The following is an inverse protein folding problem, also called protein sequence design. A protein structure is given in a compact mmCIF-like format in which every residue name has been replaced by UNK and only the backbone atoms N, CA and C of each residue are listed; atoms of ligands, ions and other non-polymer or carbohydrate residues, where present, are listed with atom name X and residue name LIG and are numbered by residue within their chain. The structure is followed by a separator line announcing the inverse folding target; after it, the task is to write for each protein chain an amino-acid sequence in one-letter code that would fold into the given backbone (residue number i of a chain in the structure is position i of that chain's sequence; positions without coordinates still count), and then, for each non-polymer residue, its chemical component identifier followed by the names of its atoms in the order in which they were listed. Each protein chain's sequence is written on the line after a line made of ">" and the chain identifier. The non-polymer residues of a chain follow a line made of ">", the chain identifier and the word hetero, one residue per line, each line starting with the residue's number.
data_IF_061149202093
#
_entry.id   IF_061149202093
#
_cell.length_a   1.000
_cell.length_b   1.000
_cell.length_c   1.000
_cell.angle_alpha   90.00
_cell.angle_beta   90.00
_cell.angle_gamma   90.00
#
_symmetry.space_group_name_H-M   'P 1'
#
loop_
_entity.id
_entity.type
_entity.pdbx_description
1 polymer ?
#
# COMPACT_ATOMS: atom_id res chain seq x y z
N UNK A 1 10.83 13.28 22.68
CA UNK A 1 10.75 14.10 23.41
C UNK A 1 10.86 13.29 25.01
N UNK A 2 10.53 12.17 25.36
CA UNK A 2 11.18 11.76 26.95
C UNK A 2 12.74 11.66 27.20
N UNK A 3 13.08 10.76 25.89
CA UNK A 3 14.61 11.51 26.05
C UNK A 3 15.38 12.67 26.51
N UNK A 4 14.94 13.73 25.54
CA UNK A 4 15.15 14.80 26.01
C UNK A 4 15.04 15.47 27.47
N UNK A 5 13.80 15.18 27.83
CA UNK A 5 13.34 15.42 29.37
C UNK A 5 14.17 15.13 30.15
N UNK A 6 14.20 13.49 30.12
CA UNK A 6 15.22 12.71 31.00
C UNK A 6 16.63 13.28 31.25
N UNK A 7 17.06 13.83 30.10
CA UNK A 7 18.35 14.61 30.07
C UNK A 7 18.58 15.38 30.44
N UNK A 8 17.50 16.49 30.08
CA UNK A 8 17.85 17.72 30.81
C UNK A 8 17.26 17.96 32.60
N UNK A 9 16.39 16.73 33.00
CA UNK A 9 16.48 16.47 34.56
C UNK A 9 17.42 16.15 35.36
N UNK A 10 18.31 15.23 34.30
CA UNK A 10 19.98 14.52 34.88
C UNK A 10 20.93 15.86 35.05
N UNK A 11 20.50 16.67 33.79
CA UNK A 11 21.52 17.73 34.33
C UNK A 11 21.38 18.80 35.12
N UNK A 12 19.98 19.16 35.51
CA UNK A 12 19.80 19.80 36.89
C UNK A 12 19.53 19.09 38.00
N UNK A 13 19.78 17.83 37.61
CA UNK A 13 20.11 17.18 39.40
C UNK A 13 21.77 16.91 39.56
N UNK A 14 22.29 17.16 38.16
CA UNK A 14 23.82 17.05 38.40
C UNK A 14 24.19 18.91 38.94
N UNK A 15 24.18 19.56 38.48
CA UNK A 15 23.98 21.10 38.88
C UNK A 15 23.69 21.35 40.10
N UNK A 16 22.27 21.21 41.06
CA UNK A 16 21.79 20.68 42.03
C UNK A 16 22.81 19.86 43.13
N UNK A 17 23.19 18.97 43.08
CA UNK A 17 24.06 17.87 44.01
C UNK A 17 25.19 19.48 43.73
N UNK A 18 26.00 19.52 42.78
CA UNK A 18 27.39 20.33 42.81
C UNK A 18 27.28 21.61 43.71
N UNK A 19 25.98 22.03 43.67
CA UNK A 19 26.05 23.11 44.74
C UNK A 19 25.79 23.00 46.34
N UNK A 20 24.61 22.35 46.57
CA UNK A 20 24.65 21.12 47.52
C UNK A 20 25.91 20.83 48.25
N UNK A 21 26.57 19.82 47.43
CA UNK A 21 28.02 19.24 48.20
C UNK A 21 29.00 20.52 48.43
N UNK A 22 29.20 21.69 47.49
CA UNK A 22 29.89 22.69 47.53
C UNK A 22 29.45 23.49 48.73
N UNK A 23 28.46 23.98 49.00
CA UNK A 23 27.86 24.63 50.31
C UNK A 23 27.63 23.74 51.22
N UNK A 24 27.70 22.18 51.34
CA UNK A 24 27.67 21.24 52.85
C UNK A 24 29.51 21.68 53.26
N UNK A 25 30.90 21.54 52.12
CA UNK A 25 31.72 22.01 52.18
C UNK A 25 31.96 23.07 52.97
N UNK A 26 31.73 24.27 52.72
CA UNK A 26 31.59 25.69 53.31
C UNK A 26 31.02 25.71 54.39
N UNK A 27 29.91 24.96 54.72
CA UNK A 27 29.49 24.74 56.47
C UNK A 27 29.67 23.55 57.34
N UNK A 28 30.43 23.00 56.49
CA UNK A 28 31.83 21.89 57.35
C UNK A 28 32.86 22.85 57.52
N UNK A 29 33.15 22.97 56.76
CA UNK A 29 34.93 24.32 56.80
C UNK A 29 34.50 24.97 58.08
N UNK A 30 33.29 26.16 58.04
CA UNK A 30 32.86 27.53 58.95
C UNK A 30 32.75 26.50 60.21
N UNK A 31 31.70 25.25 60.46
CA UNK A 31 31.81 24.61 61.64
C UNK A 31 33.21 23.87 62.26
N UNK A 32 34.09 23.45 61.53
CA UNK A 32 35.02 22.69 61.90
C UNK A 32 35.98 23.83 62.56
N UNK A 33 35.98 25.75 61.38
CA UNK A 33 36.43 26.38 62.32
C UNK A 33 35.63 27.18 63.51
N UNK A 34 34.68 27.29 63.76
CA UNK A 34 34.10 27.17 65.00
C UNK A 34 34.24 26.54 66.18
N UNK A 35 34.52 25.09 66.07
CA UNK A 35 34.55 24.34 67.08
C UNK A 35 36.48 24.52 67.09
N UNK A 36 37.05 24.70 66.62
CA UNK A 36 38.58 24.30 66.60
C UNK A 36 38.86 25.94 67.34
N UNK A 37 38.23 26.97 66.95
CA UNK A 37 38.80 28.75 67.03
C UNK A 37 37.72 29.46 68.06
N UNK A 38 36.44 28.18 67.92
CA UNK A 38 35.20 29.01 68.83
C UNK A 38 35.58 29.36 70.21
N UNK A 39 36.43 29.27 70.97
CA UNK A 39 37.04 29.86 72.20
C UNK A 39 37.08 31.29 72.43
N UNK A 40 36.91 31.76 70.65
CA UNK A 40 36.74 33.45 70.62
C UNK A 40 35.64 33.75 71.08
N UNK A 41 35.33 34.31 72.35
CA UNK A 41 33.67 34.38 72.84
C UNK A 41 33.57 35.87 72.19
N UNK A 42 32.50 35.77 71.47
CA UNK A 42 31.99 37.17 70.42
C UNK A 42 31.85 38.02 71.76
N UNK A 43 31.29 37.68 72.81
CA UNK A 43 31.64 38.18 73.72
C UNK A 43 32.19 39.48 74.48
N UNK A 44 33.90 38.57 74.70
CA UNK A 44 34.72 38.83 74.44
C UNK A 44 35.15 40.02 73.63
N UNK A 45 34.98 39.67 72.12
CA UNK A 45 35.36 40.72 71.51
C UNK A 45 34.18 42.22 71.45
N UNK A 46 32.96 42.19 71.82
CA UNK A 46 32.44 43.24 72.30
C UNK A 46 32.29 44.04 73.32
N UNK A 47 32.88 42.92 74.56
CA UNK A 47 33.31 43.70 75.91
C UNK A 47 34.76 44.08 75.85
N UNK A 48 35.59 43.59 74.82
CA UNK A 48 36.80 44.12 74.45
C UNK A 48 37.20 45.56 74.08
N UNK A 49 36.14 46.31 72.85
CA UNK A 49 36.43 47.24 72.63
C UNK A 49 36.63 48.63 72.70
N UNK A 50 37.49 49.14 72.69
CA UNK A 50 38.28 50.61 72.98
C UNK A 50 37.15 51.32 73.25
N UNK A 51 35.99 51.68 72.64
CA UNK A 51 35.00 52.75 72.25
C UNK A 51 33.77 52.31 71.95
N UNK A 52 33.11 53.06 72.03
CA UNK A 52 31.64 52.65 71.74
C UNK A 52 31.45 52.54 70.30
N UNK A 53 32.46 52.97 69.19
CA UNK A 53 32.08 52.77 67.81
C UNK A 53 32.72 51.16 67.44
N UNK A 54 33.59 50.99 68.33
CA UNK A 54 33.95 49.62 68.10
C UNK A 54 32.95 48.52 68.72
N UNK A 55 32.44 49.02 69.37
CA UNK A 55 31.06 48.24 69.52
C UNK A 55 29.94 48.06 69.01
N UNK A 56 29.95 49.16 68.17
CA UNK A 56 28.89 48.65 67.48
C UNK A 56 28.83 48.45 65.66
N UNK A 57 30.39 48.72 65.33
CA UNK A 57 30.72 48.01 64.31
C UNK A 57 31.33 46.59 64.71
N UNK A 58 31.66 46.01 65.82
CA UNK A 58 31.73 44.77 65.54
C UNK A 58 30.28 43.74 65.94
N UNK A 59 29.24 44.69 66.42
CA UNK A 59 28.00 44.37 66.39
C UNK A 59 27.68 43.53 64.95
N UNK A 60 27.69 44.61 64.13
CA UNK A 60 26.56 45.31 62.53
C UNK A 60 27.75 43.97 62.01
N UNK A 61 29.11 43.76 62.03
CA UNK A 61 29.69 42.76 61.14
C UNK A 61 29.45 41.43 61.65
N UNK A 62 28.82 41.14 63.38
CA UNK A 62 28.30 40.20 63.46
C UNK A 62 27.32 39.74 62.77
N UNK A 63 26.00 40.98 63.06
CA UNK A 63 24.68 40.48 62.83
C UNK A 63 24.90 40.09 60.77
N UNK A 64 25.94 41.38 60.29
CA UNK A 64 26.03 40.77 58.59
C UNK A 64 26.40 38.95 58.62
N UNK A 65 27.24 38.44 58.92
CA UNK A 65 27.85 37.39 59.31
C UNK A 65 26.41 36.38 59.29
N UNK A 66 26.24 36.39 60.72
CA UNK A 66 24.55 35.84 61.00
C UNK A 66 23.51 35.69 60.06
N UNK A 67 23.32 36.81 59.42
CA UNK A 67 22.51 36.99 58.05
C UNK A 67 22.86 36.07 56.82
N UNK A 68 24.15 36.61 56.76
CA UNK A 68 24.44 35.51 55.48
C UNK A 68 24.42 34.42 56.01
N UNK A 69 25.12 33.29 56.90
CA UNK A 69 24.92 32.09 57.41
C UNK A 69 23.56 31.62 57.25
N UNK A 70 22.46 32.61 57.66
CA UNK A 70 21.16 31.82 57.65
C UNK A 70 20.62 32.13 56.26
N UNK A 71 21.20 32.92 55.40
CA UNK A 71 20.50 32.78 54.43
C UNK A 71 21.36 31.50 53.52
N UNK A 72 22.64 31.25 53.86
CA UNK A 72 23.46 29.68 52.95
C UNK A 72 22.81 29.11 53.40
N UNK A 73 22.33 28.29 55.16
CA UNK A 73 21.44 27.28 55.07
C UNK A 73 20.05 27.49 54.91
N UNK A 74 19.32 28.48 54.87
CA UNK A 74 17.80 28.36 54.28
C UNK A 74 18.17 27.87 52.48
N UNK A 75 19.04 28.43 51.70
CA UNK A 75 19.53 28.14 50.20
C UNK A 75 19.81 26.54 50.05
N UNK A 76 20.05 25.73 51.01
CA UNK A 76 20.78 24.99 51.12
C UNK A 76 19.44 23.79 51.44
N UNK A 77 19.24 24.17 51.91
CA UNK A 77 17.65 23.79 52.69
C UNK A 77 16.55 23.58 51.62
N UNK A 78 16.05 24.91 50.46
CA UNK A 78 15.76 24.88 49.37
C UNK A 78 16.05 23.74 48.26
N UNK A 79 17.53 24.32 48.02
CA UNK A 79 18.34 23.44 46.99
C UNK A 79 18.22 21.72 47.14
N UNK A 80 18.27 21.14 48.44
CA UNK A 80 18.20 20.07 48.78
C UNK A 80 16.33 19.35 48.56
N UNK A 81 15.26 19.95 48.88
CA UNK A 81 13.93 19.99 48.61
C UNK A 81 13.69 20.08 46.76
N UNK A 82 14.16 20.76 45.98
CA UNK A 82 14.01 20.59 44.74
C UNK A 82 15.13 19.58 44.16
N UNK A 83 16.20 19.32 44.39
CA UNK A 83 16.87 18.20 44.19
C UNK A 83 16.02 17.06 44.48
N UNK A 84 15.28 16.74 45.64
CA UNK A 84 14.40 15.52 45.96
C UNK A 84 13.33 15.48 44.77
N UNK A 85 12.49 16.73 44.78
CA UNK A 85 11.89 16.52 43.18
C UNK A 85 11.98 16.31 42.02
N UNK A 86 13.13 17.21 41.92
CA UNK A 86 13.89 16.76 40.38
C UNK A 86 14.31 14.75 40.23
N UNK A 87 14.94 14.78 41.97
CA UNK A 87 15.04 13.08 41.67
C UNK A 87 13.80 12.22 41.36
N UNK A 88 12.73 12.87 42.00
CA UNK A 88 11.50 11.88 42.09
C UNK A 88 10.70 12.07 40.77
N UNK A 89 11.05 12.75 40.01
CA UNK A 89 10.56 13.36 38.88
C UNK A 89 11.42 12.82 37.73
N UNK A 90 12.47 12.30 37.61
CA UNK A 90 13.56 11.97 36.87
C UNK A 90 13.00 10.20 37.01
N UNK A 91 13.01 9.97 38.48
CA UNK A 91 12.38 8.64 38.65
C UNK A 91 11.25 7.94 37.64
N UNK A 92 10.22 8.78 38.06
CA UNK A 92 8.85 8.83 37.51
C UNK A 92 9.14 8.59 35.53
N UNK A 93 9.94 9.97 35.21
CA UNK A 93 9.79 9.84 33.47
C UNK A 93 10.81 8.44 33.17
N UNK A 94 11.51 7.91 34.05
CA UNK A 94 12.28 6.77 33.80
C UNK A 94 11.55 5.52 33.51
N UNK A 95 10.34 5.64 34.54
CA UNK A 95 9.48 4.59 34.47
C UNK A 95 8.46 4.48 33.28
N UNK A 96 8.23 5.49 33.23
CA UNK A 96 7.64 5.94 31.64
C UNK A 96 7.69 5.21 30.50
N UNK A 97 9.33 5.80 30.25
CA UNK A 97 9.60 5.32 29.37
C UNK A 97 10.18 4.10 29.20
N UNK A 98 10.61 2.99 30.52
CA UNK A 98 10.46 1.96 30.34
C UNK A 98 9.60 1.23 29.69
N UNK A 99 7.85 1.40 30.57
CA UNK A 99 6.77 1.12 30.06
C UNK A 99 7.02 0.93 28.44
N UNK A 100 6.85 2.22 28.08
CA UNK A 100 6.99 2.87 26.61
C UNK A 100 7.60 2.21 25.64
N UNK A 101 9.11 1.48 26.03
CA UNK A 101 10.19 0.96 25.32
C UNK A 101 9.78 -0.56 25.43
N UNK A 102 9.46 -1.41 26.72
CA UNK A 102 8.45 -2.63 26.81
C UNK A 102 7.46 -2.59 25.51
N UNK A 103 6.20 -1.78 25.75
CA UNK A 103 5.32 -1.73 24.53
C UNK A 103 5.70 -1.85 23.12
N UNK A 104 6.46 -0.98 23.20
CA UNK A 104 7.30 -0.95 21.45
C UNK A 104 7.80 -2.24 21.29
N UNK A 105 8.58 -3.05 22.01
CA UNK A 105 9.22 -4.07 21.57
C UNK A 105 8.43 -5.21 21.55
N UNK A 106 7.26 -5.27 22.16
CA UNK A 106 6.39 -6.13 22.11
C UNK A 106 5.45 -5.89 20.62
N UNK A 107 5.16 -4.55 20.33
CA UNK A 107 4.69 -4.33 19.36
C UNK A 107 5.17 -4.73 17.87
N UNK A 108 6.75 -4.21 17.97
CA UNK A 108 7.78 -4.38 17.17
C UNK A 108 7.68 -6.07 16.14
N UNK A 109 7.57 -6.89 17.59
CA UNK A 109 7.63 -8.46 17.56
C UNK A 109 6.32 -8.82 16.56
N UNK A 110 5.75 -8.52 16.89
CA UNK A 110 4.41 -8.76 16.41
C UNK A 110 4.48 -8.19 15.00
N UNK A 111 4.91 -6.51 14.79
CA UNK A 111 4.96 -6.40 13.26
C UNK A 111 6.09 -7.54 12.17
N UNK A 112 7.16 -7.79 12.77
CA UNK A 112 8.01 -8.13 12.50
C UNK A 112 7.67 -10.52 12.06
N UNK A 113 6.61 -10.64 13.02
CA UNK A 113 6.15 -11.78 12.34
C UNK A 113 5.12 -12.12 11.29
N UNK A 114 4.37 -10.15 11.49
CA UNK A 114 3.17 -10.37 10.40
C UNK A 114 4.04 -10.21 8.90
N UNK A 115 5.28 -9.63 9.26
CA UNK A 115 5.95 -9.27 7.57
C UNK A 115 6.32 -10.41 7.70
N UNK A 116 6.69 -11.53 8.17
CA UNK A 116 7.19 -12.74 7.64
C UNK A 116 6.24 -13.65 6.97
N UNK A 117 4.75 -13.55 7.61
CA UNK A 117 3.81 -14.24 7.29
C UNK A 117 3.86 -13.53 5.57
N UNK A 118 3.39 -12.22 5.72
CA UNK A 118 3.16 -11.60 4.36
C UNK A 118 4.38 -11.74 3.41
N UNK A 119 5.43 -11.73 3.65
CA UNK A 119 6.70 -12.19 2.63
C UNK A 119 6.21 -13.59 1.85
N UNK A 120 5.64 -14.84 3.01
CA UNK A 120 5.36 -15.64 2.11
C UNK A 120 4.61 -16.22 1.62
N UNK A 121 3.34 -15.31 1.77
CA UNK A 121 2.03 -14.88 0.58
C UNK A 121 3.02 -14.64 -0.12
N UNK A 122 3.29 -13.59 -0.21
CA UNK A 122 4.06 -12.99 -1.44
C UNK A 122 4.74 -13.71 -2.62
N UNK A 123 5.45 -14.55 -2.36
CA UNK A 123 6.26 -15.68 -2.61
C UNK A 123 5.50 -16.76 -2.85
N UNK A 124 4.15 -17.26 -2.66
CA UNK A 124 2.78 -17.97 -2.74
C UNK A 124 2.34 -17.43 -4.31
N UNK A 125 2.03 -15.97 -4.23
CA UNK A 125 1.18 -15.06 -5.48
C UNK A 125 2.01 -15.37 -6.46
N UNK A 126 3.06 -15.49 -6.39
CA UNK A 126 4.22 -15.14 -7.86
C UNK A 126 3.92 -16.74 -8.14
N UNK A 127 4.72 -17.47 -7.72
CA UNK A 127 4.68 -18.83 -7.93
C UNK A 127 2.99 -19.20 -8.95
N UNK A 128 2.06 -19.10 -8.31
CA UNK A 128 0.78 -19.13 -8.83
C UNK A 128 0.41 -17.62 -10.02
N UNK A 129 0.94 -16.57 -10.16
CA UNK A 129 1.26 -16.15 -11.31
C UNK A 129 2.00 -16.37 -12.48
N UNK A 130 3.34 -16.90 -12.10
CA UNK A 130 4.34 -17.13 -13.29
C UNK A 130 3.08 -18.95 -13.86
N UNK A 131 2.58 -19.62 -12.97
CA UNK A 131 1.66 -20.80 -13.70
C UNK A 131 0.45 -20.52 -14.32
N UNK A 132 -0.08 -19.20 -14.00
CA UNK A 132 -1.07 -18.59 -14.68
C UNK A 132 -0.49 -18.18 -15.86
N UNK A 133 0.94 -17.66 -16.43
CA UNK A 133 1.25 -17.10 -17.36
C UNK A 133 1.68 -18.07 -18.37
N UNK A 134 2.79 -19.16 -17.87
CA UNK A 134 2.86 -20.45 -18.51
C UNK A 134 1.88 -21.32 -19.11
N UNK A 135 0.07 -21.39 -18.50
CA UNK A 135 -0.78 -21.75 -19.06
C UNK A 135 -1.43 -21.09 -20.15
N UNK A 136 -1.56 -19.46 -19.79
CA UNK A 136 -1.81 -18.38 -20.81
C UNK A 136 -0.83 -18.56 -22.18
N UNK A 137 0.38 -18.69 -21.85
CA UNK A 137 1.27 -18.84 -23.32
C UNK A 137 1.25 -20.19 -24.14
N UNK A 138 0.84 -21.25 -23.65
CA UNK A 138 0.35 -22.95 -24.05
C UNK A 138 -1.39 -22.17 -24.58
N UNK A 139 -1.95 -22.25 -23.88
CA UNK A 139 -3.29 -22.01 -24.83
C UNK A 139 -3.42 -21.12 -26.15
N UNK A 140 -2.71 -19.84 -25.94
CA UNK A 140 -2.37 -19.10 -27.08
C UNK A 140 -1.78 -19.70 -28.29
N UNK A 141 -0.60 -20.69 -27.46
CA UNK A 141 0.14 -21.23 -28.76
C UNK A 141 -0.93 -22.55 -29.59
N UNK A 142 -1.73 -23.03 -28.94
CA UNK A 142 -2.51 -24.29 -29.13
C UNK A 142 -3.93 -23.14 -30.02
N UNK A 143 -4.26 -22.29 -29.98
CA UNK A 143 -5.16 -21.57 -30.91
C UNK A 143 -4.36 -21.03 -31.93
N UNK A 144 -2.56 -20.57 -32.05
CA UNK A 144 -2.45 -20.48 -33.12
C UNK A 144 -2.13 -21.52 -34.19
N UNK A 145 -1.79 -22.97 -33.47
CA UNK A 145 -2.35 -24.29 -34.07
C UNK A 145 -3.42 -24.56 -34.95
N UNK A 146 -4.80 -24.12 -34.06
CA UNK A 146 -5.86 -24.56 -34.72
C UNK A 146 -6.44 -23.73 -35.66
N UNK A 147 -6.09 -22.32 -35.93
CA UNK A 147 -6.10 -21.13 -36.32
C UNK A 147 -5.61 -21.15 -38.00
N UNK A 148 -6.13 -21.19 -39.37
CA UNK A 148 -5.67 -20.91 -40.65
C UNK A 148 -4.56 -19.38 -40.53
N UNK A 149 -3.91 -19.28 -40.59
CA UNK A 149 -2.65 -17.75 -41.16
C UNK A 149 -3.54 -16.74 -42.12
N UNK A 150 -3.96 -16.14 -41.02
CA UNK A 150 -4.75 -14.48 -41.23
C UNK A 150 -5.81 -14.69 -40.77
N UNK A 151 -6.47 -15.57 -40.30
CA UNK A 151 -8.17 -15.08 -40.12
C UNK A 151 -8.19 -15.42 -38.58
N UNK A 152 -8.70 -14.47 -37.71
CA UNK A 152 -9.19 -14.37 -36.06
C UNK A 152 -10.50 -15.21 -36.47
N UNK A 153 -10.47 -16.37 -35.93
CA UNK A 153 -12.22 -17.27 -34.96
C UNK A 153 -12.38 -17.08 -34.30
N UNK A 154 -13.30 -16.02 -33.97
CA UNK A 154 -14.14 -15.72 -33.19
C UNK A 154 -15.50 -16.54 -32.39
N UNK A 155 -15.40 -17.26 -33.70
CA UNK A 155 -17.47 -18.02 -33.17
C UNK A 155 -17.03 -19.09 -33.81
N UNK A 156 -18.11 -19.93 -33.68
CA UNK A 156 -18.58 -21.42 -35.00
C UNK A 156 -19.99 -21.48 -34.48
N UNK A 157 -20.43 -21.83 -35.54
CA UNK A 157 -21.90 -22.33 -35.76
C UNK A 157 -21.57 -23.58 -36.47
N UNK A 158 -22.50 -24.68 -35.83
CA UNK A 158 -23.06 -26.08 -36.58
C UNK A 158 -24.41 -25.94 -37.52
N UNK A 159 -24.10 -25.85 -38.79
CA UNK A 159 -25.54 -25.61 -39.42
C UNK A 159 -25.81 -26.27 -40.29
N UNK A 160 -26.81 -26.71 -40.67
CA UNK A 160 -27.42 -27.70 -42.18
C UNK A 160 -27.20 -26.65 -43.24
N UNK A 161 -26.14 -26.57 -43.86
CA UNK A 161 -26.08 -25.99 -45.03
C UNK A 161 -26.53 -26.68 -46.75
N UNK A 162 -27.01 -26.12 -47.22
CA UNK A 162 -27.67 -26.24 -48.81
C UNK A 162 -27.01 -25.50 -49.75
N UNK A 163 -27.29 -26.01 -51.07
CA UNK A 163 -26.20 -24.97 -52.10
C UNK A 163 -27.55 -24.23 -53.17
N UNK A 164 -27.29 -23.62 -53.24
CA UNK A 164 -28.08 -22.87 -54.30
C UNK A 164 -27.37 -21.93 -55.43
N UNK A 165 -28.21 -21.74 -56.82
CA UNK A 165 -27.58 -22.05 -58.35
C UNK A 165 -28.07 -20.16 -58.24
N UNK A 166 -26.56 -19.44 -58.22
CA UNK A 166 -26.84 -18.08 -58.64
C UNK A 166 -27.83 -17.51 -59.82
N UNK A 167 -27.98 -17.94 -60.68
CA UNK A 167 -28.63 -17.51 -61.90
C UNK A 167 -29.79 -18.69 -62.29
N UNK A 168 -30.33 -19.37 -61.47
CA UNK A 168 -31.35 -20.38 -61.11
C UNK A 168 -32.57 -19.81 -60.86
N UNK A 169 -33.74 -20.78 -60.49
CA UNK A 169 -34.90 -19.86 -59.76
C UNK A 169 -34.88 -19.51 -58.64
N UNK A 170 -33.84 -20.22 -57.80
CA UNK A 170 -33.50 -19.98 -56.26
C UNK A 170 -32.65 -18.53 -56.07
N UNK A 171 -31.68 -18.22 -56.98
CA UNK A 171 -31.15 -17.14 -57.44
C UNK A 171 -31.46 -15.80 -57.76
N UNK A 172 -32.66 -16.28 -58.89
CA UNK A 172 -33.20 -15.03 -59.27
C UNK A 172 -34.19 -14.40 -58.35
N UNK A 173 -34.55 -13.10 -58.49
CA UNK A 173 -35.68 -12.42 -58.04
C UNK A 173 -36.82 -12.33 -58.41
N UNK A 174 -37.75 -11.60 -58.28
CA UNK A 174 -38.65 -11.56 -58.64
C UNK A 174 -38.29 -10.97 -60.10
N UNK A 175 -37.77 -10.22 -60.53
CA UNK A 175 -37.16 -9.13 -61.25
C UNK A 175 -35.83 -9.93 -62.22
N UNK A 176 -35.47 -11.41 -62.08
CA UNK A 176 -34.85 -11.97 -62.86
C UNK A 176 -33.28 -11.67 -62.26
N UNK A 177 -32.99 -10.60 -61.45
CA UNK A 177 -31.57 -9.79 -61.60
C UNK A 177 -30.63 -10.29 -60.55
N UNK A 178 -31.30 -11.49 -59.95
CA UNK A 178 -29.63 -12.11 -58.63
C UNK A 178 -29.61 -11.62 -57.43
N UNK A 179 -30.65 -10.42 -57.54
CA UNK A 179 -30.09 -9.61 -56.05
C UNK A 179 -30.41 -10.13 -54.68
N UNK A 180 -29.49 -10.47 -53.66
CA UNK A 180 -29.47 -10.89 -52.64
C UNK A 180 -30.29 -9.89 -51.34
N UNK A 181 -30.60 -10.11 -50.53
CA UNK A 181 -31.19 -9.07 -49.63
C UNK A 181 -30.59 -7.77 -49.06
N UNK A 182 -29.37 -7.71 -49.09
CA UNK A 182 -28.25 -6.81 -48.73
C UNK A 182 -28.63 -5.78 -50.47
N UNK A 183 -28.85 -6.25 -51.22
CA UNK A 183 -28.79 -5.75 -52.07
C UNK A 183 -27.53 -5.98 -53.38
N UNK A 184 -26.18 -6.90 -53.09
CA UNK A 184 -25.39 -7.94 -53.36
C UNK A 184 -26.03 -8.62 -54.90
N UNK A 185 -25.49 -8.85 -55.80
CA UNK A 185 -25.64 -9.65 -56.62
C UNK A 185 -24.60 -11.10 -56.41
N UNK A 186 -25.73 -11.92 -56.88
CA UNK A 186 -25.29 -13.27 -55.71
C UNK A 186 -24.33 -14.04 -56.58
N UNK A 187 -23.89 -14.84 -56.03
CA UNK A 187 -22.27 -15.03 -56.62
C UNK A 187 -21.98 -16.43 -55.37
N UNK A 188 -20.51 -16.46 -55.74
CA UNK A 188 -19.57 -17.75 -54.88
C UNK A 188 -19.49 -16.51 -53.67
N UNK A 189 -19.20 -17.26 -52.16
CA UNK A 189 -18.57 -16.06 -51.72
C UNK A 189 -20.00 -15.21 -50.64
N UNK A 190 -21.53 -15.32 -51.38
CA UNK A 190 -22.32 -14.96 -50.45
C UNK A 190 -23.21 -16.34 -50.35
N UNK A 191 -23.46 -15.92 -48.91
CA UNK A 191 -24.60 -17.09 -48.28
C UNK A 191 -25.69 -16.76 -47.87
N UNK A 192 -26.80 -17.00 -47.75
CA UNK A 192 -27.98 -16.63 -47.38
C UNK A 192 -28.37 -17.11 -45.40
N UNK A 193 -28.41 -16.79 -44.54
CA UNK A 193 -28.82 -17.19 -43.53
C UNK A 193 -29.86 -16.56 -42.84
N UNK A 194 -30.06 -16.90 -41.91
CA UNK A 194 -31.06 -16.45 -40.69
C UNK A 194 -31.11 -14.95 -40.14
N UNK A 195 -30.77 -14.13 -40.29
CA UNK A 195 -30.32 -12.44 -39.94
C UNK A 195 -30.59 -12.61 -38.14
N UNK A 196 -31.55 -13.20 -37.79
CA UNK A 196 -31.90 -13.36 -36.00
C UNK A 196 -30.63 -14.30 -35.51
N UNK A 197 -30.02 -15.16 -36.11
CA UNK A 197 -28.79 -16.07 -35.88
C UNK A 197 -27.12 -15.51 -36.02
N UNK A 198 -27.21 -15.34 -37.18
CA UNK A 198 -26.19 -15.00 -38.32
C UNK A 198 -26.58 -13.13 -38.69
N UNK A 199 -26.31 -11.91 -38.18
CA UNK A 199 -26.37 -10.91 -38.96
C UNK A 199 -25.95 -10.60 -40.24
N UNK A 200 -26.59 -10.27 -41.48
CA UNK A 200 -26.47 -9.63 -42.39
C UNK A 200 -25.34 -8.68 -42.34
N UNK A 201 -23.95 -8.92 -43.21
CA UNK A 201 -23.00 -8.19 -43.45
C UNK A 201 -21.27 -8.96 -42.27
N UNK A 202 -22.07 -10.14 -41.80
CA UNK A 202 -20.96 -10.60 -41.05
C UNK A 202 -20.25 -10.98 -42.28
N UNK A 203 -18.92 -11.13 -41.83
CA UNK A 203 -17.90 -12.40 -42.72
C UNK A 203 -17.50 -13.55 -42.00
N UNK A 204 -17.57 -14.79 -42.65
CA UNK A 204 -17.58 -16.14 -42.54
C UNK A 204 -16.75 -16.83 -43.11
N UNK A 205 -15.93 -18.03 -42.18
CA UNK A 205 -14.99 -19.06 -43.05
C UNK A 205 -15.90 -20.18 -43.32
N UNK A 206 -16.19 -20.89 -44.17
CA UNK A 206 -16.47 -22.16 -44.65
C UNK A 206 -15.61 -22.79 -44.86
N UNK A 207 -15.21 -23.74 -44.22
CA UNK A 207 -13.86 -25.29 -44.36
C UNK A 207 -14.56 -25.44 -46.14
N UNK A 208 -13.44 -26.02 -47.21
CA UNK A 208 -14.04 -26.62 -48.31
C UNK A 208 -15.01 -25.16 -49.02
N UNK A 209 -15.69 -24.16 -48.59
CA UNK A 209 -16.37 -23.47 -49.85
C UNK A 209 -15.25 -21.87 -49.19
N UNK A 210 -14.70 -21.50 -48.81
CA UNK A 210 -13.91 -20.49 -48.61
C UNK A 210 -14.59 -18.98 -47.56
N UNK A 211 -14.06 -18.02 -47.93
CA UNK A 211 -14.73 -17.11 -46.67
C UNK A 211 -15.69 -16.41 -47.59
N UNK A 212 -16.82 -15.72 -47.12
CA UNK A 212 -18.29 -15.88 -47.08
C UNK A 212 -18.79 -14.73 -46.69
N UNK A 213 -19.96 -14.00 -47.15
CA UNK A 213 -20.30 -13.23 -46.29
C UNK A 213 -21.83 -13.20 -46.62
N UNK A 214 -22.61 -12.79 -45.38
CA UNK A 214 -23.83 -13.00 -44.80
C UNK A 214 -24.70 -11.92 -45.63
N UNK A 215 -25.05 -12.14 -47.03
CA UNK A 215 -25.60 -10.84 -47.20
C UNK A 215 -26.93 -11.80 -48.35
N UNK A 216 -27.52 -12.51 -47.71
CA UNK A 216 -28.71 -13.03 -48.27
C UNK A 216 -29.46 -13.50 -47.59
N UNK A 217 -30.88 -14.03 -47.78
CA UNK A 217 -31.54 -14.58 -47.05
C UNK A 217 -33.13 -15.33 -47.62
N UNK A 218 -33.67 -16.34 -47.42
CA UNK A 218 -34.38 -17.20 -47.85
C UNK A 218 -35.59 -18.11 -47.06
N UNK A 219 -36.60 -17.36 -47.50
CA UNK A 219 -38.21 -17.89 -46.82
C UNK A 219 -37.96 -19.47 -46.00
N UNK A 220 -37.16 -20.30 -46.45
CA UNK A 220 -36.91 -21.75 -45.62
C UNK A 220 -35.40 -21.59 -45.04
N UNK A 221 -34.58 -20.25 -45.17
CA UNK A 221 -33.21 -20.45 -44.57
C UNK A 221 -33.31 -19.95 -43.07
N UNK A 222 -34.03 -19.90 -41.83
CA UNK A 222 -34.63 -20.38 -40.96
C UNK A 222 -33.86 -21.20 -39.71
N UNK A 223 -33.58 -20.66 -38.60
CA UNK A 223 -32.85 -21.11 -37.83
C UNK A 223 -31.27 -21.72 -37.90
N UNK A 224 -31.07 -23.48 -37.87
CA UNK A 224 -29.47 -23.47 -37.69
C UNK A 224 -29.44 -23.72 -39.27
N UNK A 225 -29.84 -23.15 -40.65
CA UNK A 225 -29.35 -23.03 -42.20
C UNK A 225 -28.85 -22.13 -42.42
N UNK A 226 -27.73 -22.52 -43.45
CA UNK A 226 -27.05 -21.84 -44.45
C UNK A 226 -27.48 -22.31 -45.88
N UNK A 227 -27.59 -21.36 -46.55
CA UNK A 227 -27.47 -21.10 -48.21
C UNK A 227 -26.32 -21.28 -48.84
N UNK A 228 -25.76 -21.75 -49.46
CA UNK A 228 -23.96 -21.65 -50.37
C UNK A 228 -24.40 -20.85 -51.85
N UNK A 229 -24.27 -19.98 -52.18
CA UNK A 229 -23.90 -19.37 -53.49
C UNK A 229 -23.22 -20.38 -54.30
N UNK A 230 -23.55 -20.60 -55.27
CA UNK A 230 -22.66 -21.50 -56.50
C UNK A 230 -22.95 -20.58 -57.87
N UNK A 231 -21.59 -20.89 -58.54
CA UNK A 231 -22.12 -20.68 -59.87
C UNK A 231 -22.23 -21.65 -61.18
N UNK A 232 -22.06 -23.02 -60.54
CA UNK A 232 -22.97 -23.96 -61.52
C UNK A 232 -23.62 -24.52 -60.78
N UNK A 233 -24.64 -25.15 -61.70
CA UNK A 233 -25.69 -26.29 -61.38
C UNK A 233 -24.58 -27.41 -60.42
N UNK A 234 -23.80 -27.81 -61.35
CA UNK A 234 -22.86 -29.07 -60.86
C UNK A 234 -22.50 -29.19 -59.38
N UNK A 235 -21.86 -27.86 -59.09
CA UNK A 235 -21.38 -27.87 -58.03
C UNK A 235 -22.66 -27.76 -56.97
N UNK A 236 -23.70 -27.59 -57.33
CA UNK A 236 -24.67 -27.10 -56.56
C UNK A 236 -24.77 -29.23 -55.99
N UNK A 237 -25.28 -29.40 -56.94
CA UNK A 237 -25.55 -30.98 -56.73
C UNK A 237 -24.28 -32.03 -56.05
N UNK A 238 -23.44 -31.57 -56.00
CA UNK A 238 -22.19 -32.02 -55.65
C UNK A 238 -22.02 -32.05 -54.34
N UNK A 239 -22.54 -30.23 -53.99
CA UNK A 239 -22.64 -30.02 -52.50
C UNK A 239 -23.46 -30.51 -51.55
N UNK A 240 -25.03 -30.50 -52.54
CA UNK A 240 -25.84 -31.32 -51.54
C UNK A 240 -26.28 -30.79 -50.44
N UNK A 241 -26.75 -31.46 -49.80
CA UNK A 241 -27.39 -31.42 -48.31
C UNK A 241 -26.26 -31.76 -46.88
N UNK A 242 -25.82 -31.31 -46.20
CA UNK A 242 -25.16 -31.40 -45.03
C UNK A 242 -24.64 -30.92 -44.09
N UNK A 243 -24.33 -31.07 -42.73
CA UNK A 243 -24.16 -30.42 -42.06
C UNK A 243 -22.31 -29.57 -42.24
N UNK A 244 -22.52 -28.61 -41.93
CA UNK A 244 -21.26 -28.02 -41.72
C UNK A 244 -21.02 -27.49 -40.80
N UNK A 245 -19.69 -26.97 -40.28
CA UNK A 245 -19.03 -25.85 -39.29
C UNK A 245 -18.38 -24.45 -39.77
N UNK A 246 -19.31 -23.27 -39.50
CA UNK A 246 -19.14 -22.36 -39.88
C UNK A 246 -18.29 -21.16 -38.83
N UNK A 247 -17.55 -20.50 -39.51
CA UNK A 247 -17.00 -19.74 -38.07
C UNK A 247 -16.88 -18.38 -38.89
N UNK A 248 -17.31 -17.64 -37.54
CA UNK A 248 -17.05 -15.93 -37.79
C UNK A 248 -15.64 -15.96 -37.96
N UNK A 249 -15.11 -14.71 -38.72
CA UNK A 249 -13.96 -13.99 -39.08
C UNK A 249 -14.39 -13.00 -38.41
N UNK A 250 -13.16 -12.11 -37.40
CA UNK A 250 -13.27 -11.05 -37.34
C UNK A 250 -11.59 -10.46 -38.13
N UNK A 251 -11.82 -9.29 -38.65
CA UNK A 251 -10.36 -8.61 -38.94
C UNK A 251 -9.26 -7.81 -37.82
#
# INVERSE_FOLDING_TARGET
>A
MLQIQLAELARQKEELAKNIDSKKILLADKMIFTYKYGNNDVARFIIGARSLNEVVNNLFLFKNIMSREAELIQTLRFEKEEFDRVSRKSEEKMLEAEIARASMEEEKKKLEKDIAENQVLLDRLKGEEKEVQDILSEIKRRIAEVQPAGITLVGEWQLTATAYYAFGSGGNDINGNGITATGLRARKGIVAVDPRIIPLGTKLYIPGYGEALAADTGGWIKNDRIDLCFESLEECFRFGRRKIRVYLVED
#
